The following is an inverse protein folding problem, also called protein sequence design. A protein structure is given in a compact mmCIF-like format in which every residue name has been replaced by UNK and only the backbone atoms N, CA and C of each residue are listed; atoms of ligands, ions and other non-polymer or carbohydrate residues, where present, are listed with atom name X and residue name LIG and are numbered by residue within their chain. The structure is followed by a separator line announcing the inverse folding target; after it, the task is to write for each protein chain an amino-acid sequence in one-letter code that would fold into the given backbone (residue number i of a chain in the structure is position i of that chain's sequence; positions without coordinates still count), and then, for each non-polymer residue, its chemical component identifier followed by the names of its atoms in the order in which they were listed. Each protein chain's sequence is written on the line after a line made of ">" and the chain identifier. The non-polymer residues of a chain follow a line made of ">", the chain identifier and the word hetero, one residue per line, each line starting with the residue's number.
data_IF_597224090590
#
_entry.id   IF_597224090590
#
_cell.length_a   1.000
_cell.length_b   1.000
_cell.length_c   1.000
_cell.angle_alpha   90.00
_cell.angle_beta   90.00
_cell.angle_gamma   90.00
#
_symmetry.space_group_name_H-M   'P 1'
#
loop_
_entity.id
_entity.type
_entity.pdbx_description
1 polymer ?
#
# COMPACT_ATOMS: atom_id res chain seq x y z
N UNK A 1 -8.39 22.18 25.03
CA UNK A 1 -8.79 21.14 24.18
C UNK A 1 -8.30 20.91 22.68
N UNK A 2 -7.68 19.25 22.43
CA UNK A 2 -6.97 19.81 21.43
C UNK A 2 -7.85 18.80 20.34
N UNK A 3 -8.85 19.51 19.36
CA UNK A 3 -9.68 19.26 18.27
C UNK A 3 -8.87 17.75 17.76
N UNK A 4 -9.74 16.56 18.07
CA UNK A 4 -8.60 15.11 17.24
C UNK A 4 -8.46 15.47 16.21
N UNK A 5 -8.22 15.38 15.16
CA UNK A 5 -7.33 15.67 13.64
C UNK A 5 -8.22 14.37 13.24
N UNK A 6 -9.37 15.12 12.65
CA UNK A 6 -10.51 14.65 11.72
C UNK A 6 -9.97 13.14 10.61
N UNK A 7 -10.46 11.67 10.67
CA UNK A 7 -10.07 11.05 9.73
C UNK A 7 -9.34 11.25 8.42
N UNK A 8 -9.87 12.32 7.60
CA UNK A 8 -9.24 12.96 6.19
C UNK A 8 -8.48 13.80 6.73
N UNK A 9 -8.09 14.27 7.36
CA UNK A 9 -6.55 14.77 7.48
C UNK A 9 -5.67 14.12 8.30
N UNK A 10 -6.12 12.82 8.86
CA UNK A 10 -5.09 12.15 9.23
C UNK A 10 -5.27 10.99 8.53
N UNK A 11 -5.22 10.88 7.14
CA UNK A 11 -5.20 10.13 5.92
C UNK A 11 -4.34 10.74 5.14
N UNK A 12 -4.40 12.02 5.01
CA UNK A 12 -3.53 12.75 4.38
C UNK A 12 -2.16 12.83 5.27
N UNK A 13 -1.92 13.20 6.64
CA UNK A 13 -0.66 13.07 7.42
C UNK A 13 -0.21 11.66 6.93
N UNK A 14 -1.05 10.33 6.55
CA UNK A 14 -0.62 9.28 6.73
C UNK A 14 -0.15 8.83 4.66
N UNK A 15 -0.20 9.53 4.57
CA UNK A 15 -0.19 9.48 3.08
C UNK A 15 1.46 10.11 2.81
N UNK A 16 1.64 11.07 3.27
CA UNK A 16 2.76 11.76 3.43
C UNK A 16 4.16 10.54 4.25
N UNK A 17 3.42 10.12 5.69
CA UNK A 17 4.18 9.62 6.60
C UNK A 17 4.33 8.26 5.74
N UNK A 18 3.58 7.73 5.15
CA UNK A 18 3.76 6.04 4.20
C UNK A 18 4.87 5.92 3.19
N UNK A 19 4.73 7.43 2.48
CA UNK A 19 5.23 7.51 1.24
C UNK A 19 7.03 7.89 1.66
N UNK A 20 7.59 8.20 3.20
CA UNK A 20 8.55 8.08 3.42
C UNK A 20 9.18 7.48 4.21
N UNK A 21 7.85 5.97 4.80
CA UNK A 21 8.65 4.97 5.25
C UNK A 21 9.24 3.52 4.18
N UNK A 22 8.08 3.61 2.88
CA UNK A 22 7.55 3.24 2.35
C UNK A 22 8.57 3.60 0.72
N UNK A 23 9.88 4.32 1.25
CA UNK A 23 11.08 4.75 0.32
C UNK A 23 11.13 4.03 -0.99
N UNK A 24 10.97 2.86 -1.04
CA UNK A 24 11.63 1.88 -1.96
C UNK A 24 10.99 1.75 -2.60
N UNK A 25 9.71 1.49 -2.29
CA UNK A 25 8.24 1.41 -2.86
C UNK A 25 8.42 -0.28 -3.07
N UNK A 26 8.42 -0.77 -1.43
CA UNK A 26 9.25 -2.20 -1.46
C UNK A 26 6.98 -3.11 -1.10
N UNK A 27 6.39 -1.81 -0.63
CA UNK A 27 4.90 -2.67 -0.62
C UNK A 27 4.33 -2.53 -1.82
N UNK A 28 3.60 -3.97 -2.30
CA UNK A 28 3.24 -4.32 -2.86
C UNK A 28 2.23 -3.20 -4.37
N UNK A 29 2.35 -3.29 -4.98
CA UNK A 29 1.57 -2.36 -6.02
C UNK A 29 2.29 -0.88 -5.55
N UNK A 30 2.91 -0.28 -4.93
CA UNK A 30 3.40 0.88 -4.78
C UNK A 30 4.30 1.27 -5.32
N UNK A 31 5.29 0.61 -6.58
CA UNK A 31 6.34 0.99 -7.36
C UNK A 31 5.08 1.97 -8.58
N UNK A 32 3.74 1.32 -8.63
CA UNK A 32 3.16 1.82 -9.84
C UNK A 32 2.75 3.12 -9.35
N UNK A 33 2.32 3.44 -7.84
CA UNK A 33 1.39 4.78 -7.50
C UNK A 33 2.36 5.87 -6.82
N UNK A 34 3.13 5.20 -6.44
CA UNK A 34 4.07 5.97 -5.47
C UNK A 34 4.52 7.41 -4.54
N UNK A 35 2.55 6.70 -3.93
CA UNK A 35 2.04 7.10 -3.12
C UNK A 35 2.05 8.43 -3.64
N UNK A 36 1.31 8.86 -5.03
CA UNK A 36 0.81 9.94 -5.71
C UNK A 36 -0.43 9.83 -5.67
N UNK A 37 -1.06 10.83 -5.35
CA UNK A 37 -2.64 10.75 -5.34
C UNK A 37 -2.80 12.67 -5.91
N UNK A 38 -3.69 12.63 -7.03
CA UNK A 38 -3.95 13.98 -7.39
C UNK A 38 -5.46 14.79 -6.61
N UNK A 39 -5.28 16.30 -7.15
CA UNK A 39 -6.60 17.11 -6.51
C UNK A 39 -7.78 16.51 -6.36
N UNK A 40 -8.85 16.51 -5.50
CA UNK A 40 -9.83 15.95 -5.18
C UNK A 40 -10.79 16.33 -6.45
N UNK A 41 -12.17 16.08 -6.51
CA UNK A 41 -13.11 16.09 -7.37
C UNK A 41 -13.82 17.28 -7.03
N UNK A 42 -14.43 18.18 -7.80
CA UNK A 42 -15.89 19.10 -7.09
C UNK A 42 -16.80 17.97 -6.67
N UNK A 43 -18.00 18.49 -6.10
CA UNK A 43 -19.18 17.75 -5.79
C UNK A 43 -20.19 17.95 -7.01
N UNK A 44 -19.74 18.77 -7.92
CA UNK A 44 -20.72 18.48 -9.28
C UNK A 44 -20.56 17.89 -10.24
N UNK A 45 -19.02 17.14 -10.15
CA UNK A 45 -18.03 16.63 -11.13
C UNK A 45 -18.95 14.67 -10.38
N UNK A 46 -18.99 14.34 -9.18
CA UNK A 46 -19.31 14.04 -8.29
C UNK A 46 -21.18 13.20 -8.48
N UNK A 47 -21.86 14.22 -8.31
CA UNK A 47 -23.32 14.35 -9.14
C UNK A 47 -23.84 13.75 -10.27
N UNK A 48 -22.48 14.33 -11.37
CA UNK A 48 -22.98 14.15 -12.65
C UNK A 48 -22.46 12.55 -13.02
N UNK A 49 -21.19 12.05 -12.24
CA UNK A 49 -21.43 10.46 -12.09
C UNK A 49 -22.14 9.29 -11.45
N UNK A 50 -22.95 10.10 -10.45
CA UNK A 50 -23.48 9.74 -9.90
C UNK A 50 -25.27 9.44 -10.29
N UNK A 51 -25.18 10.77 -10.55
CA UNK A 51 -27.21 10.63 -12.21
C UNK A 51 -26.43 9.64 -13.30
N UNK A 52 -25.46 9.79 -14.21
CA UNK A 52 -25.08 9.00 -14.92
C UNK A 52 -25.65 7.44 -14.76
N UNK A 53 -25.25 6.95 -13.72
CA UNK A 53 -25.23 5.78 -13.47
C UNK A 53 -26.65 5.09 -12.61
N UNK A 54 -27.33 6.13 -12.33
CA UNK A 54 -28.09 6.10 -11.67
C UNK A 54 -27.88 5.51 -10.02
N UNK A 55 -26.83 5.79 -9.58
CA UNK A 55 -25.74 5.06 -8.23
C UNK A 55 -25.68 6.18 -7.11
N UNK A 56 -25.77 5.88 -5.92
CA UNK A 56 -25.32 6.82 -4.79
C UNK A 56 -24.30 5.75 -4.12
N UNK A 57 -22.98 6.96 -4.64
CA UNK A 57 -21.79 6.36 -4.24
C UNK A 57 -21.79 6.78 -2.37
N UNK A 58 -20.94 5.44 -1.46
CA UNK A 58 -21.28 5.22 -0.20
C UNK A 58 -20.17 6.58 0.53
N UNK A 59 -21.08 7.58 1.68
CA UNK A 59 -20.48 8.80 1.84
C UNK A 59 -18.65 8.50 2.23
N UNK A 60 -18.38 7.63 2.58
CA UNK A 60 -16.92 7.05 3.16
C UNK A 60 -16.28 7.66 2.01
N UNK A 61 -16.32 6.90 0.52
CA UNK A 61 -16.06 7.00 -0.25
C UNK A 61 -15.76 8.07 -1.36
N UNK A 62 -16.93 8.90 -1.11
CA UNK A 62 -17.17 10.19 -1.52
C UNK A 62 -16.60 11.17 -0.93
N UNK A 63 -16.45 11.00 0.52
CA UNK A 63 -15.55 11.80 1.40
C UNK A 63 -13.69 11.83 0.77
N UNK A 64 -13.44 10.43 0.49
CA UNK A 64 -12.14 10.59 -0.37
C UNK A 64 -11.99 10.87 -1.71
N UNK A 65 -12.90 10.84 -2.19
CA UNK A 65 -13.28 11.64 -3.65
C UNK A 65 -13.34 13.22 -3.49
N UNK A 66 -13.71 13.64 -2.32
CA UNK A 66 -13.87 14.93 -2.75
C UNK A 66 -13.19 15.93 -2.11
N UNK A 67 -12.38 15.25 -0.61
CA UNK A 67 -11.50 15.73 0.14
C UNK A 67 -10.20 15.32 0.26
N UNK A 68 -9.68 14.12 -0.01
CA UNK A 68 -8.23 13.68 -0.07
C UNK A 68 -7.70 13.83 -1.57
N UNK A 69 -8.38 13.16 -2.54
CA UNK A 69 -8.02 13.43 -4.15
C UNK A 69 -8.37 11.96 -4.45
N UNK A 70 -8.49 12.59 -6.34
CA UNK A 70 -8.58 11.84 -7.27
C UNK A 70 -7.83 11.80 -8.25
N UNK A 71 -7.55 10.08 -8.78
CA UNK A 71 -6.31 9.79 -9.64
C UNK A 71 -5.09 10.08 -9.06
N UNK A 72 -3.66 9.92 -10.20
CA UNK A 72 -2.59 9.87 -10.11
C UNK A 72 -1.59 10.03 -11.36
N UNK A 73 -0.65 9.02 -11.16
CA UNK A 73 0.44 9.09 -12.11
C UNK A 73 -0.35 8.34 -13.34
N UNK A 74 -0.11 8.82 -14.56
CA UNK A 74 -1.09 8.33 -15.93
C UNK A 74 0.06 7.30 -16.48
N UNK A 75 0.19 6.26 -17.16
CA UNK A 75 0.85 4.92 -17.44
C UNK A 75 -0.29 4.96 -18.62
N UNK A 76 0.37 5.09 -20.16
CA UNK A 76 -0.20 4.65 -21.22
C UNK A 76 -0.36 3.57 -21.41
N UNK A 77 -1.64 2.87 -22.26
CA UNK A 77 -1.70 1.12 -22.10
C UNK A 77 -1.58 0.68 -20.76
N UNK A 78 -2.18 0.96 -19.66
CA UNK A 78 -1.94 0.29 -18.10
C UNK A 78 -3.55 0.40 -17.68
N UNK A 79 -3.75 -0.62 -16.97
CA UNK A 79 -5.16 -0.91 -16.26
C UNK A 79 -5.22 0.23 -15.53
N UNK A 80 -4.23 0.65 -14.90
CA UNK A 80 -3.92 0.96 -13.71
C UNK A 80 -2.94 2.71 -14.01
N UNK A 81 -3.33 3.07 -15.20
CA UNK A 81 -3.23 4.13 -15.35
C UNK A 81 -4.05 5.26 -14.91
N UNK A 82 -3.62 6.20 -13.94
CA UNK A 82 -4.34 7.67 -13.50
C UNK A 82 -4.80 6.98 -12.20
N UNK A 83 -4.29 6.14 -11.19
CA UNK A 83 -4.95 5.48 -10.29
C UNK A 83 -4.57 6.39 -9.56
N UNK A 84 -4.85 6.63 -8.32
CA UNK A 84 -4.67 7.31 -6.79
C UNK A 84 -4.00 6.26 -6.27
N UNK A 85 -3.12 6.76 -5.27
CA UNK A 85 -2.01 6.14 -4.18
C UNK A 85 -3.00 5.23 -3.49
N UNK A 86 -3.47 4.17 -2.85
CA UNK A 86 -4.09 3.16 -2.60
C UNK A 86 -3.23 1.58 -2.36
N UNK A 87 -4.29 0.91 -1.75
CA UNK A 87 -3.94 -0.59 -1.44
C UNK A 87 -3.65 -1.19 -3.01
N UNK A 88 -2.84 -2.17 -3.42
CA UNK A 88 -2.58 -3.41 -4.51
C UNK A 88 -2.02 -1.77 -5.53
N UNK A 89 -2.64 -1.48 -6.70
CA UNK A 89 -2.09 -0.81 -7.91
C UNK A 89 -2.49 0.42 -7.75
N UNK A 90 -3.80 0.86 -6.65
CA UNK A 90 -4.49 2.03 -6.38
C UNK A 90 -5.74 2.07 -6.78
N UNK A 91 -6.12 3.29 -6.19
CA UNK A 91 -7.78 3.83 -6.81
C UNK A 91 -7.57 4.14 -7.74
N UNK A 92 -8.36 3.83 -8.47
CA UNK A 92 -9.40 4.21 -9.77
C UNK A 92 -9.81 5.54 -9.87
N UNK A 93 -9.16 6.33 -10.84
CA UNK A 93 -9.86 7.58 -10.82
C UNK A 93 -11.40 7.54 -11.43
N UNK A 94 -12.02 8.54 -10.66
CA UNK A 94 -13.70 8.08 -10.94
C UNK A 94 -13.72 8.08 -12.40
N UNK A 95 -14.84 7.55 -13.23
CA UNK A 95 -14.90 7.19 -14.53
C UNK A 95 -13.80 6.37 -15.44
N UNK A 96 -12.78 5.84 -14.43
CA UNK A 96 -11.92 5.32 -14.99
C UNK A 96 -12.69 3.76 -16.17
N UNK A 97 -12.57 3.25 -17.02
CA UNK A 97 -13.21 2.62 -17.60
C UNK A 97 -13.14 1.11 -17.08
N UNK A 98 -12.20 1.04 -16.52
CA UNK A 98 -12.57 -0.77 -15.84
C UNK A 98 -13.04 -0.58 -14.24
N UNK A 99 -14.02 0.39 -14.41
CA UNK A 99 -14.66 0.32 -13.04
C UNK A 99 -16.11 -0.53 -13.35
N UNK A 100 -16.84 -0.69 -14.19
CA UNK A 100 -17.48 -1.88 -15.10
C UNK A 100 -16.49 -3.44 -14.44
N UNK A 101 -17.60 -4.47 -14.21
CA UNK A 101 -17.05 -5.53 -14.76
C UNK A 101 -17.34 -6.24 -15.92
N UNK A 102 -18.25 -5.74 -16.78
CA UNK A 102 -18.48 -6.07 -17.60
C UNK A 102 -19.62 -5.19 -18.48
N UNK A 103 -19.56 -4.63 -19.76
CA UNK A 103 -20.53 -3.90 -20.35
C UNK A 103 -22.09 -3.47 -20.07
N UNK A 104 -22.91 -5.13 -19.22
CA UNK A 104 -23.76 -5.15 -19.20
C UNK A 104 -24.00 -3.94 -17.59
N UNK A 105 -22.75 -4.43 -16.60
CA UNK A 105 -23.05 -3.98 -15.38
C UNK A 105 -23.46 -2.51 -14.94
N UNK A 106 -23.61 -1.74 -15.99
CA UNK A 106 -24.11 -0.66 -15.72
C UNK A 106 -25.46 -0.71 -15.61
N UNK A 107 -26.50 -1.54 -16.07
CA UNK A 107 -28.07 -1.94 -16.03
C UNK A 107 -28.38 -2.50 -14.59
N UNK A 108 -27.32 -3.22 -13.56
CA UNK A 108 -27.45 -3.99 -12.28
C UNK A 108 -26.67 -2.95 -11.29
N UNK A 109 -25.89 -1.73 -11.49
CA UNK A 109 -25.05 -1.37 -10.45
C UNK A 109 -26.00 -0.80 -9.37
N UNK A 110 -27.38 -0.30 -9.70
CA UNK A 110 -28.04 0.18 -8.91
C UNK A 110 -29.25 -0.59 -8.31
N UNK A 111 -28.82 -2.07 -8.26
CA UNK A 111 -29.65 -3.02 -7.60
C UNK A 111 -28.87 -3.57 -6.35
N UNK A 112 -29.94 -4.31 -5.64
CA UNK A 112 -28.90 -4.91 -4.62
C UNK A 112 -27.99 -5.69 -4.80
N UNK A 113 -27.14 -5.92 -3.79
CA UNK A 113 -25.99 -6.98 -4.29
C UNK A 113 -26.29 -8.45 -4.44
N UNK A 114 -25.87 -9.24 -5.04
CA UNK A 114 -26.09 -10.74 -5.39
C UNK A 114 -25.28 -11.06 -4.09
N UNK A 115 -24.04 -10.93 -3.95
CA UNK A 115 -22.85 -11.44 -3.18
C UNK A 115 -23.31 -10.23 -1.50
N UNK A 116 -23.07 -11.16 -0.74
CA UNK A 116 -23.34 -10.42 0.59
C UNK A 116 -22.48 -11.47 1.54
N UNK A 117 -22.48 -10.86 2.84
CA UNK A 117 -21.96 -11.64 4.11
C UNK A 117 -21.98 -13.23 4.05
N UNK A 118 -23.33 -13.49 3.94
CA UNK A 118 -24.01 -14.78 4.08
C UNK A 118 -23.51 -15.65 2.71
N UNK A 119 -23.07 -15.53 1.32
CA UNK A 119 -23.31 -15.80 0.61
C UNK A 119 -21.62 -16.69 0.88
N UNK A 120 -22.64 -18.07 0.31
CA UNK A 120 -21.59 -19.59 0.51
C UNK A 120 -20.80 -19.55 -0.74
N UNK A 121 -19.88 -20.14 -0.47
CA UNK A 121 -19.06 -20.94 -1.75
C UNK A 121 -19.53 -21.95 -3.17
N UNK A 122 -20.77 -22.65 -2.49
CA UNK A 122 -21.23 -23.26 -3.17
C UNK A 122 -22.47 -22.51 -3.89
N UNK A 123 -23.12 -21.33 -3.02
CA UNK A 123 -24.35 -20.57 -3.99
C UNK A 123 -23.46 -20.14 -4.84
N UNK A 124 -22.44 -19.42 -4.76
CA UNK A 124 -21.54 -18.76 -6.10
C UNK A 124 -21.10 -20.10 -6.82
N UNK A 125 -20.68 -20.95 -6.52
CA UNK A 125 -20.03 -22.21 -7.80
C UNK A 125 -21.66 -21.92 -8.54
N UNK A 126 -23.05 -22.35 -8.15
CA UNK A 126 -24.10 -22.63 -8.47
C UNK A 126 -24.48 -21.47 -9.78
N UNK A 127 -23.83 -20.75 -9.67
CA UNK A 127 -24.13 -19.42 -10.49
C UNK A 127 -23.25 -19.84 -11.67
N UNK A 128 -21.87 -19.87 -11.60
CA UNK A 128 -20.81 -20.22 -13.19
C UNK A 128 -21.47 -22.09 -13.28
N UNK A 129 -21.78 -23.20 -12.81
CA UNK A 129 -22.52 -23.95 -13.12
C UNK A 129 -23.94 -24.06 -14.10
N UNK A 130 -24.64 -23.00 -14.23
CA UNK A 130 -25.18 -22.40 -15.12
C UNK A 130 -24.80 -21.59 -15.99
N UNK A 131 -23.26 -21.46 -16.06
CA UNK A 131 -22.91 -20.91 -17.52
C UNK A 131 -22.01 -21.85 -18.08
N UNK A 132 -23.03 -22.87 -18.93
CA UNK A 132 -21.93 -24.08 -19.69
C UNK A 132 -21.43 -23.22 -20.61
N UNK A 133 -20.29 -24.25 -21.09
CA UNK A 133 -19.76 -23.68 -22.81
C UNK A 133 -19.98 -23.40 -23.84
N UNK A 134 -21.87 -23.61 -23.98
CA UNK A 134 -22.42 -23.44 -24.71
C UNK A 134 -23.08 -22.07 -24.86
N UNK A 135 -22.67 -20.95 -23.59
CA UNK A 135 -22.96 -19.40 -23.27
C UNK A 135 -22.50 -18.84 -24.39
N UNK A 136 -23.76 -18.08 -25.10
CA UNK A 136 -23.02 -16.70 -25.68
C UNK A 136 -22.23 -15.66 -24.93
N UNK A 137 -21.31 -15.52 -25.88
CA UNK A 137 -20.47 -14.45 -24.69
C UNK A 137 -21.21 -13.12 -24.09
N UNK A 138 -22.03 -12.33 -25.00
CA UNK A 138 -23.19 -12.05 -24.55
C UNK A 138 -24.43 -12.37 -23.15
N UNK A 139 -24.40 -13.09 -23.30
CA UNK A 139 -25.03 -13.96 -22.19
C UNK A 139 -24.35 -14.11 -21.04
N UNK A 140 -22.89 -14.53 -21.46
CA UNK A 140 -22.11 -14.31 -19.77
C UNK A 140 -21.52 -13.19 -19.46
N UNK A 141 -21.50 -12.25 -20.09
CA UNK A 141 -21.28 -11.07 -19.88
C UNK A 141 -22.89 -10.34 -18.69
N UNK A 142 -24.64 -10.72 -19.05
CA UNK A 142 -25.12 -10.71 -18.52
C UNK A 142 -24.88 -10.96 -17.34
N UNK A 143 -24.77 -12.80 -17.27
CA UNK A 143 -24.83 -13.24 -15.69
C UNK A 143 -23.72 -12.71 -14.93
N UNK A 144 -22.71 -12.65 -15.45
CA UNK A 144 -21.34 -11.81 -14.63
C UNK A 144 -22.25 -10.50 -13.87
N UNK A 145 -22.91 -9.75 -14.91
CA UNK A 145 -23.09 -8.49 -14.64
C UNK A 145 -24.50 -8.44 -13.34
N UNK A 146 -25.14 -9.46 -13.39
CA UNK A 146 -25.90 -9.79 -12.89
C UNK A 146 -25.20 -10.71 -10.98
N UNK A 147 -24.46 -11.18 -11.10
CA UNK A 147 -23.51 -11.80 -9.56
C UNK A 147 -23.24 -10.96 -9.33
N UNK A 148 -22.31 -9.55 -9.96
CA UNK A 148 -21.85 -8.77 -9.29
C UNK A 148 -22.75 -7.24 -9.48
N UNK A 149 -24.05 -7.98 -9.90
CA UNK A 149 -24.66 -6.71 -9.14
C UNK A 149 -24.46 -5.67 -7.79
N UNK A 150 -24.82 -4.05 -7.99
CA UNK A 150 -24.36 -3.32 -6.74
C UNK A 150 -22.98 -3.07 -6.33
N UNK A 151 -21.70 -3.81 -6.92
CA UNK A 151 -20.47 -3.25 -6.84
C UNK A 151 -19.73 -2.65 -7.97
N UNK A 152 -18.94 -2.01 -7.41
CA UNK A 152 -18.13 -0.66 -8.40
C UNK A 152 -16.72 -1.40 -8.08
N UNK A 153 -15.70 -1.65 -9.41
CA UNK A 153 -14.73 -1.34 -8.79
C UNK A 153 -14.11 -0.57 -8.70
N UNK A 154 -13.25 -0.09 -7.99
CA UNK A 154 -12.35 0.76 -7.40
C UNK A 154 -10.67 0.71 -7.98
N UNK A 155 -10.31 -0.58 -7.98
CA UNK A 155 -9.10 -0.58 -8.02
C UNK A 155 -8.71 -2.01 -8.40
N UNK A 156 -7.59 -2.19 -9.07
CA UNK A 156 -6.76 -3.13 -9.56
C UNK A 156 -5.70 -4.14 -8.61
N UNK A 157 -6.24 -5.52 -8.53
CA UNK A 157 -5.27 -5.92 -7.60
C UNK A 157 -4.25 -7.05 -8.37
N UNK A 158 -4.35 -6.98 -9.22
CA UNK A 158 -3.32 -7.93 -10.02
C UNK A 158 -3.99 -9.32 -10.14
N UNK A 159 -3.43 -10.31 -11.15
CA UNK A 159 -3.76 -12.20 -11.47
C UNK A 159 -5.17 -11.76 -11.11
N UNK A 160 -6.01 -11.05 -12.62
CA UNK A 160 -7.53 -11.18 -12.83
C UNK A 160 -8.59 -10.72 -11.67
N UNK A 161 -7.89 -10.44 -10.71
CA UNK A 161 -8.57 -9.02 -9.52
C UNK A 161 -8.52 -7.94 -9.23
N UNK A 162 -9.96 -7.48 -8.83
CA UNK A 162 -10.10 -6.17 -8.86
C UNK A 162 -10.38 -5.93 -6.93
N UNK A 163 -10.34 -4.44 -6.56
CA UNK A 163 -11.02 -3.71 -5.73
C UNK A 163 -12.56 -3.41 -5.78
N UNK A 164 -13.51 -3.68 -5.56
CA UNK A 164 -14.67 -3.68 -5.37
C UNK A 164 -15.77 -2.77 -4.20
N UNK A 165 -16.35 -1.59 -4.52
CA UNK A 165 -16.99 -1.35 -3.24
C UNK A 165 -18.58 -1.67 -3.51
N UNK A 166 -19.30 -2.00 -2.17
CA UNK A 166 -20.37 -2.24 -2.09
C UNK A 166 -21.21 -0.90 -2.03
N UNK A 167 -22.14 -0.43 -3.11
CA UNK A 167 -23.21 0.73 -3.40
C UNK A 167 -24.50 0.46 -2.73
N UNK A 168 -25.11 -0.61 -2.70
CA UNK A 168 -26.44 -1.04 -2.25
C UNK A 168 -26.41 -2.00 -1.01
N UNK A 169 -27.58 -2.30 0.15
CA UNK A 169 -27.58 -3.16 0.58
C UNK A 169 -27.32 -2.50 2.08
N UNK A 170 -27.35 -3.82 3.38
CA UNK A 170 -26.38 -3.39 4.37
C UNK A 170 -25.19 -3.12 4.44
N UNK A 171 -24.29 -4.13 3.30
CA UNK A 171 -22.74 -3.88 3.40
C UNK A 171 -22.52 -2.55 2.87
N UNK A 172 -23.53 -1.85 2.25
CA UNK A 172 -22.95 -0.58 1.68
C UNK A 172 -22.04 0.18 2.07
N UNK A 173 -20.77 0.47 1.25
CA UNK A 173 -19.44 1.36 1.44
C UNK A 173 -18.28 0.36 1.89
N UNK A 174 -18.64 -1.30 2.44
CA UNK A 174 -17.70 -2.14 2.50
C UNK A 174 -16.61 -2.22 1.41
N UNK A 175 -15.69 -2.98 1.33
CA UNK A 175 -14.52 -3.14 0.10
C UNK A 175 -15.09 -4.92 0.12
N UNK A 176 -14.75 -5.39 -1.49
CA UNK A 176 -14.76 -6.56 -1.28
C UNK A 176 -14.24 -7.08 -2.90
N UNK A 177 -13.24 -7.92 -2.86
CA UNK A 177 -12.48 -8.71 -3.74
C UNK A 177 -13.23 -9.53 -4.68
N UNK A 178 -13.39 -8.88 -5.92
CA UNK A 178 -13.91 -9.31 -7.21
C UNK A 178 -12.95 -9.93 -8.11
N UNK A 179 -13.16 -10.89 -8.96
CA UNK A 179 -12.21 -11.20 -10.22
C UNK A 179 -13.04 -11.41 -11.75
N UNK A 180 -12.06 -10.71 -12.45
CA UNK A 180 -12.55 -11.30 -14.25
C UNK A 180 -13.13 -12.79 -14.35
N UNK A 181 -12.48 -13.64 -12.99
CA UNK A 181 -12.97 -14.79 -13.71
C UNK A 181 -14.08 -15.33 -12.67
N UNK A 182 -15.17 -15.25 -12.84
CA UNK A 182 -16.99 -15.65 -11.67
C UNK A 182 -16.32 -17.39 -11.11
N UNK A 183 -15.47 -17.94 -11.67
CA UNK A 183 -15.28 -19.20 -10.66
C UNK A 183 -14.76 -18.83 -9.28
N UNK A 184 -14.32 -17.66 -9.28
CA UNK A 184 -13.90 -17.17 -7.90
C UNK A 184 -14.74 -16.58 -7.16
N UNK A 185 -14.87 -17.08 -5.97
CA UNK A 185 -16.01 -16.90 -5.41
C UNK A 185 -15.35 -15.24 -4.17
N UNK A 186 -16.11 -14.02 -4.52
CA UNK A 186 -15.52 -12.75 -4.13
C UNK A 186 -15.32 -13.16 -2.28
N UNK A 187 -14.84 -11.68 -1.86
CA UNK A 187 -14.60 -12.06 -0.36
C UNK A 187 -14.96 -10.23 0.35
N UNK A 188 -15.08 -10.32 1.39
CA UNK A 188 -15.18 -9.14 2.19
C UNK A 188 -14.05 -8.72 2.50
N UNK A 189 -13.41 -7.61 2.90
CA UNK A 189 -12.41 -6.90 3.52
C UNK A 189 -12.88 -6.72 5.30
N UNK A 190 -12.36 -6.77 6.04
CA UNK A 190 -13.25 -7.04 7.77
C UNK A 190 -13.65 -5.49 7.90
N UNK A 191 -13.41 -4.37 7.43
CA UNK A 191 -13.88 -2.89 7.77
C UNK A 191 -14.89 -2.69 7.09
N UNK A 192 -15.42 -2.29 7.98
CA UNK A 192 -17.19 -2.01 7.31
C UNK A 192 -17.16 -0.79 6.61
N UNK A 193 -16.23 0.41 6.30
CA UNK A 193 -16.17 1.38 5.24
C UNK A 193 -14.92 1.72 4.48
N UNK A 194 -15.35 2.12 3.48
CA UNK A 194 -13.78 3.00 2.54
C UNK A 194 -12.74 2.96 3.51
N UNK A 195 -12.83 4.18 3.81
CA UNK A 195 -11.76 4.62 4.64
C UNK A 195 -11.11 4.37 5.91
N UNK A 196 -11.73 3.69 6.18
CA UNK A 196 -11.39 2.61 7.94
C UNK A 196 -10.20 1.79 6.61
N UNK A 197 -10.32 0.86 6.11
CA UNK A 197 -10.12 0.14 5.22
C UNK A 197 -8.64 0.62 4.74
N UNK A 198 -9.09 2.22 4.05
CA UNK A 198 -7.79 2.95 3.52
C UNK A 198 -6.77 3.27 4.92
N UNK A 199 -7.20 3.78 5.81
CA UNK A 199 -6.54 3.95 6.61
C UNK A 199 -6.12 2.72 7.27
N UNK A 200 -6.52 1.73 7.42
CA UNK A 200 -5.36 0.48 7.97
C UNK A 200 -4.58 0.81 7.15
N UNK A 201 -4.67 -0.02 5.92
CA UNK A 201 -3.93 0.07 4.73
C UNK A 201 -1.93 0.69 4.93
N UNK A 202 -2.79 2.15 5.44
CA UNK A 202 -1.93 3.17 5.56
C UNK A 202 -0.75 2.54 7.05
N UNK A 203 -1.59 2.53 8.22
CA UNK A 203 -1.41 1.92 9.43
C UNK A 203 -0.19 1.03 9.11
N UNK A 204 -0.13 -0.16 8.46
CA UNK A 204 0.68 -1.35 8.25
C UNK A 204 1.82 -1.16 7.49
N UNK A 205 1.83 0.01 6.36
CA UNK A 205 2.52 0.78 5.99
C UNK A 205 3.76 1.19 7.10
N UNK A 206 2.77 2.54 7.82
CA UNK A 206 3.61 3.17 8.64
C UNK A 206 4.42 2.45 9.54
N UNK A 207 3.70 1.24 10.47
CA UNK A 207 4.36 0.58 11.12
C UNK A 207 5.59 -0.76 10.80
N UNK A 208 5.75 -0.55 9.20
CA UNK A 208 6.68 -1.44 8.41
C UNK A 208 6.16 -2.68 8.63
N UNK A 209 5.13 -3.02 8.52
CA UNK A 209 4.36 -4.30 8.82
C UNK A 209 4.41 -4.99 7.47
N UNK A 210 3.95 -3.88 6.08
CA UNK A 210 3.80 -4.60 4.51
C UNK A 210 5.46 -4.43 4.27
N UNK A 211 5.73 -3.70 4.80
CA UNK A 211 7.93 -3.88 4.13
C UNK A 211 8.38 -4.67 4.24
N UNK A 212 7.92 -5.12 6.03
CA UNK A 212 8.95 -6.37 6.18
C UNK A 212 8.60 -7.89 5.88
N UNK A 213 7.31 -7.77 5.38
CA UNK A 213 6.44 -8.80 5.00
C UNK A 213 7.61 -9.59 4.04
N UNK A 214 7.75 -11.25 4.54
CA UNK A 214 8.72 -11.83 3.32
C UNK A 214 8.34 -11.88 2.29
N UNK A 215 9.11 -11.85 1.41
CA UNK A 215 9.55 -11.87 -0.39
C UNK A 215 9.49 -13.84 -0.09
N UNK A 216 8.61 -14.29 -0.79
CA UNK A 216 8.39 -15.69 -1.40
C UNK A 216 10.02 -15.93 -2.15
N UNK A 217 10.95 -15.85 -1.67
CA UNK A 217 11.98 -16.75 -2.54
C UNK A 217 12.56 -18.14 -1.94
N UNK A 218 13.05 -18.82 -2.81
CA UNK A 218 13.61 -20.23 -2.49
C UNK A 218 14.91 -20.03 -2.89
N UNK A 219 15.50 -19.05 -2.81
CA UNK A 219 17.18 -18.57 -3.33
C UNK A 219 17.55 -18.66 -1.87
N UNK A 220 19.19 -18.86 -1.42
CA UNK A 220 19.77 -19.27 -0.67
C UNK A 220 20.71 -17.78 -0.71
N UNK A 221 20.49 -17.81 0.73
CA UNK A 221 21.48 -16.28 1.31
C UNK A 221 22.75 -16.29 0.39
N UNK A 222 23.15 -16.86 -0.12
CA UNK A 222 24.70 -17.08 -0.71
C UNK A 222 24.11 -16.48 -2.25
N UNK A 223 23.06 -16.94 -2.78
CA UNK A 223 22.52 -17.09 -4.47
C UNK A 223 22.17 -15.56 -4.40
N UNK A 224 21.49 -14.95 -3.26
CA UNK A 224 20.76 -13.06 -3.14
C UNK A 224 22.49 -12.49 -3.20
N UNK A 225 23.00 -13.09 -2.51
CA UNK A 225 24.17 -12.09 -2.29
C UNK A 225 25.34 -11.87 -3.51
N UNK A 226 25.24 -13.20 -4.30
CA UNK A 226 25.88 -13.37 -5.78
C UNK A 226 25.12 -12.79 -6.46
N UNK A 227 24.14 -12.72 -6.84
CA UNK A 227 23.49 -11.72 -7.42
C UNK A 227 23.38 -10.14 -7.38
N UNK A 228 23.20 -10.12 -6.06
CA UNK A 228 23.86 -8.47 -6.02
C UNK A 228 24.65 -7.95 -6.35
N UNK A 229 26.55 -8.52 -6.04
CA UNK A 229 27.37 -8.67 -6.32
C UNK A 229 27.55 -8.47 -7.63
N UNK A 230 26.82 -9.08 -8.64
CA UNK A 230 27.33 -9.20 -9.84
C UNK A 230 25.87 -8.39 -10.68
N UNK A 231 25.40 -8.23 -10.33
CA UNK A 231 24.22 -6.94 -10.95
C UNK A 231 24.83 -5.45 -11.47
N UNK A 232 24.78 -5.10 -12.24
CA UNK A 232 25.18 -3.76 -12.99
C UNK A 232 23.78 -2.97 -12.47
N UNK A 233 22.74 -3.20 -13.21
CA UNK A 233 21.64 -2.45 -13.00
C UNK A 233 20.66 -2.12 -11.62
N UNK A 234 20.59 -1.02 -11.12
CA UNK A 234 19.69 -0.68 -9.85
C UNK A 234 18.57 -1.40 -9.70
N UNK A 235 17.86 -1.58 -10.42
CA UNK A 235 16.58 -2.22 -10.51
C UNK A 235 16.29 -3.84 -9.71
N UNK A 236 17.48 -4.58 -10.43
CA UNK A 236 17.91 -5.92 -9.74
C UNK A 236 18.68 -5.95 -8.76
N UNK A 237 19.60 -5.03 -7.98
CA UNK A 237 19.91 -4.98 -6.94
C UNK A 237 18.87 -4.75 -5.87
N UNK A 238 18.25 -3.86 -6.38
CA UNK A 238 16.72 -3.75 -5.33
C UNK A 238 16.36 -5.00 -4.81
N UNK A 239 15.65 -5.85 -5.96
CA UNK A 239 15.15 -7.11 -5.81
C UNK A 239 16.45 -8.19 -4.84
N UNK A 240 17.48 -7.95 -5.43
CA UNK A 240 18.35 -8.90 -4.57
C UNK A 240 18.20 -8.06 -3.33
N UNK A 241 18.61 -7.30 -2.80
CA UNK A 241 18.37 -6.14 -1.67
C UNK A 241 17.39 -6.96 -0.71
N UNK A 242 16.33 -7.13 -1.37
CA UNK A 242 14.69 -7.10 -0.51
C UNK A 242 14.25 -8.72 -0.42
N UNK A 243 15.29 -9.97 -1.32
CA UNK A 243 15.55 -10.65 -0.63
C UNK A 243 15.85 -11.12 0.69
N UNK A 244 17.31 -10.28 0.07
CA UNK A 244 17.96 -10.50 1.44
C UNK A 244 17.67 -9.76 3.10
N UNK A 245 16.39 -8.73 2.67
CA UNK A 245 16.14 -8.20 3.50
C UNK A 245 15.20 -9.06 4.48
N UNK A 246 14.74 -10.15 3.74
CA UNK A 246 14.03 -11.58 4.25
C UNK A 246 14.11 -12.20 5.35
N UNK A 247 15.58 -12.26 5.52
CA UNK A 247 16.32 -13.33 6.06
C UNK A 247 16.38 -12.76 7.87
N UNK A 248 16.38 -13.73 8.21
CA UNK A 248 16.13 -13.65 9.89
C UNK A 248 17.34 -13.07 10.35
N UNK A 249 18.56 -13.54 10.01
CA UNK A 249 19.88 -13.54 9.98
C UNK A 249 20.55 -13.80 8.82
N UNK A 250 22.22 -13.04 8.90
CA UNK A 250 22.91 -13.53 7.72
C UNK A 250 24.02 -14.02 8.12
N UNK A 251 24.96 -14.66 7.19
CA UNK A 251 26.32 -15.28 7.58
C UNK A 251 27.10 -13.73 7.74
N UNK A 252 28.49 -14.23 8.57
CA UNK A 252 29.07 -13.39 8.91
C UNK A 252 30.26 -13.22 7.13
N UNK A 253 29.94 -13.36 6.23
CA UNK A 253 30.30 -13.15 4.76
C UNK A 253 29.68 -12.63 4.33
N UNK A 254 28.41 -12.54 4.22
CA UNK A 254 26.97 -11.68 3.73
C UNK A 254 27.20 -10.41 4.13
N UNK A 255 27.66 -10.33 5.39
CA UNK A 255 27.85 -8.80 6.28
C UNK A 255 28.82 -8.40 6.14
N UNK A 256 29.85 -8.66 5.33
CA UNK A 256 31.34 -8.63 5.09
C UNK A 256 30.88 -8.32 3.73
N UNK A 257 30.35 -8.86 2.58
CA UNK A 257 30.30 -8.26 1.38
C UNK A 257 29.30 -6.98 1.09
N UNK A 258 28.21 -7.04 2.07
CA UNK A 258 27.42 -5.94 1.80
C UNK A 258 27.82 -4.67 2.96
N UNK A 259 28.96 -4.41 3.89
CA UNK A 259 29.73 -3.62 4.19
C UNK A 259 31.16 -3.12 3.19
N UNK A 260 31.89 -4.17 2.13
CA UNK A 260 32.69 -4.09 0.98
C UNK A 260 31.71 -3.11 -0.32
N UNK A 261 30.48 -3.77 -0.56
CA UNK A 261 30.01 -2.57 -1.45
C UNK A 261 29.04 -1.28 -0.94
N UNK A 262 28.74 -1.46 0.13
CA UNK A 262 28.64 0.28 0.83
C UNK A 262 29.74 0.72 0.73
N UNK A 263 30.73 0.29 0.50
CA UNK A 263 32.13 1.47 0.62
C UNK A 263 32.26 1.78 -0.86
N UNK A 264 31.68 0.79 -1.71
CA UNK A 264 32.18 1.59 -2.97
C UNK A 264 30.73 1.69 -3.73
N UNK A 265 29.80 1.70 -3.50
CA UNK A 265 28.68 1.65 -3.96
C UNK A 265 28.43 3.37 -4.30
N UNK A 266 28.15 3.53 -5.19
CA UNK A 266 27.74 5.15 -5.87
C UNK A 266 26.48 5.52 -6.36
N UNK A 267 25.56 4.91 -6.27
CA UNK A 267 24.31 4.78 -6.20
C UNK A 267 23.26 5.00 -4.75
N UNK A 268 23.56 6.42 -4.55
CA UNK A 268 23.02 6.63 -3.27
C UNK A 268 21.95 5.99 -2.89
N UNK A 269 20.58 5.32 -3.65
CA UNK A 269 19.87 4.93 -3.15
C UNK A 269 20.21 3.42 -3.00
N UNK A 270 20.60 2.55 -3.68
CA UNK A 270 21.33 1.50 -3.22
C UNK A 270 22.49 1.50 -1.79
N UNK A 271 23.12 2.12 -1.78
CA UNK A 271 23.58 2.48 -1.00
C UNK A 271 22.85 3.28 0.34
N UNK A 272 21.98 3.48 0.36
CA UNK A 272 20.93 3.41 1.69
C UNK A 272 20.06 2.52 1.72
N UNK A 273 19.70 1.24 0.40
CA UNK A 273 18.96 0.15 0.78
C UNK A 273 20.12 -0.67 1.90
N UNK A 274 21.71 -0.65 1.69
CA UNK A 274 22.65 -1.83 1.95
C UNK A 274 22.72 -0.99 3.22
N UNK A 275 22.60 0.28 3.86
CA UNK A 275 22.89 0.82 5.25
C UNK A 275 21.51 0.35 5.91
N UNK A 276 20.43 -0.04 5.39
CA UNK A 276 19.59 -0.14 6.12
C UNK A 276 19.66 -1.65 6.66
N UNK A 277 20.24 -2.33 6.00
CA UNK A 277 20.13 -4.27 5.72
C UNK A 277 21.35 -4.41 7.13
N UNK A 278 22.34 -3.23 6.88
CA UNK A 278 23.82 -3.14 7.55
C UNK A 278 23.03 -2.65 9.13
N UNK A 279 21.86 -2.09 9.45
CA UNK A 279 21.39 -1.36 10.50
C UNK A 279 20.74 -2.68 10.68
N UNK A 280 20.11 -3.36 10.60
CA UNK A 280 19.35 -4.64 10.54
C UNK A 280 20.08 -6.20 11.28
N UNK A 281 21.09 -6.02 10.24
CA UNK A 281 21.99 -7.33 10.92
C UNK A 281 23.22 -6.54 11.48
N UNK A 282 23.83 -5.52 11.55
CA UNK A 282 25.15 -5.40 11.97
C UNK A 282 25.00 -3.66 12.56
N UNK A 283 24.23 -3.73 13.75
CA UNK A 283 23.60 -2.30 13.82
C UNK A 283 24.94 -1.43 14.62
N UNK A 284 25.50 -2.49 15.82
CA UNK A 284 26.84 -1.81 16.50
C UNK A 284 28.22 -1.16 15.70
N UNK A 285 28.06 -1.78 14.62
CA UNK A 285 29.27 -1.46 13.35
C UNK A 285 29.23 -0.79 12.69
N UNK A 286 27.44 -0.34 12.38
CA UNK A 286 26.63 0.31 11.98
C UNK A 286 26.77 1.56 12.39
N UNK A 287 26.51 2.00 13.71
CA UNK A 287 26.64 3.34 14.41
C UNK A 287 27.30 4.83 13.65
N UNK A 288 28.65 4.54 13.18
CA UNK A 288 29.36 5.68 12.46
C UNK A 288 28.15 5.75 11.42
N UNK A 289 27.97 5.40 10.12
CA UNK A 289 27.70 5.74 9.31
C UNK A 289 25.92 5.70 9.50
N UNK A 290 25.09 5.60 10.86
CA UNK A 290 23.89 6.16 10.91
C UNK A 290 24.15 7.72 11.64
N UNK A 291 25.29 7.31 11.96
CA UNK A 291 25.59 9.25 12.86
C UNK A 291 25.85 10.26 11.64
N UNK A 292 26.33 9.86 10.53
CA UNK A 292 26.63 10.22 9.51
C UNK A 292 25.23 10.79 8.75
N UNK A 293 24.19 9.55 8.73
CA UNK A 293 22.98 9.75 7.52
C UNK A 293 21.97 10.89 8.55
N UNK A 294 22.16 10.21 10.06
CA UNK A 294 21.29 11.42 10.75
C UNK A 294 21.87 13.45 10.55
N UNK A 295 22.57 13.73 9.92
CA UNK A 295 23.05 14.48 9.47
C UNK A 295 22.69 14.90 7.96
N UNK A 296 23.30 13.94 6.91
CA UNK A 296 22.78 13.83 5.57
C UNK A 296 20.88 13.88 4.90
N UNK A 297 20.45 13.15 5.89
CA UNK A 297 19.29 12.79 5.31
C UNK A 297 18.72 12.27 6.77
N UNK A 298 17.97 13.39 7.49
CA UNK A 298 17.52 13.35 8.64
C UNK A 298 15.64 12.49 8.92
N UNK A 299 15.07 12.20 7.64
CA UNK A 299 14.17 11.41 7.30
C UNK A 299 14.66 9.57 7.40
N UNK A 300 15.18 9.67 6.26
CA UNK A 300 16.21 8.22 6.13
C UNK A 300 16.86 7.93 7.74
N UNK A 301 17.08 8.58 8.54
CA UNK A 301 17.81 8.25 9.14
C UNK A 301 16.78 7.44 10.23
N UNK A 302 15.80 8.54 10.34
CA UNK A 302 14.23 8.11 11.64
C UNK A 302 13.74 6.62 11.08
N UNK A 303 13.43 6.98 9.41
CA UNK A 303 13.00 5.36 9.33
C UNK A 303 13.69 4.46 9.03
N UNK A 304 15.50 4.75 9.14
CA UNK A 304 15.97 3.39 9.22
C UNK A 304 15.87 2.57 10.33
N UNK A 305 16.02 3.75 11.71
CA UNK A 305 15.40 3.66 12.93
C UNK A 305 14.52 2.76 13.59
N UNK A 306 13.38 3.09 12.92
CA UNK A 306 12.17 2.89 12.89
C UNK A 306 11.67 1.46 13.01
N UNK A 307 12.31 0.89 11.22
CA UNK A 307 12.26 -0.14 10.87
C UNK A 307 12.81 -1.14 10.79
N UNK A 308 13.72 -1.04 11.16
CA UNK A 308 15.44 -2.03 11.49
C UNK A 308 15.99 -1.96 12.75
N UNK A 309 15.96 -0.95 13.48
CA UNK A 309 16.37 -1.17 15.11
C UNK A 309 15.63 -0.20 16.27
N UNK A 310 14.10 -0.30 16.21
CA UNK A 310 13.31 0.46 16.62
C UNK A 310 13.14 0.98 18.20
N UNK A 311 14.12 -0.55 19.10
CA UNK A 311 14.39 -0.33 20.20
C UNK A 311 15.28 0.25 20.47
N UNK A 312 16.63 0.55 19.67
CA UNK A 312 17.69 1.43 19.70
C UNK A 312 17.30 3.11 19.64
N UNK A 313 16.35 3.61 19.07
CA UNK A 313 16.19 4.96 18.76
C UNK A 313 16.41 5.82 20.34
N UNK A 314 15.95 4.78 21.47
CA UNK A 314 16.27 5.77 23.06
C UNK A 314 18.15 6.22 22.50
N UNK A 315 18.84 5.31 22.32
CA UNK A 315 20.47 5.77 21.99
C UNK A 315 20.77 7.02 21.27
N UNK A 316 19.89 7.51 20.44
CA UNK A 316 19.48 8.63 19.36
C UNK A 316 18.79 9.88 20.47
N UNK A 317 18.48 10.01 21.19
CA UNK A 317 17.63 10.79 21.88
C UNK A 317 18.49 12.61 21.68
N UNK A 318 19.35 12.94 21.81
CA UNK A 318 20.49 13.57 21.36
C UNK A 318 20.13 14.44 20.07
N UNK A 319 20.80 13.75 18.90
CA UNK A 319 20.53 13.68 17.54
C UNK A 319 19.28 13.63 17.11
N UNK A 320 17.89 13.63 17.21
CA UNK A 320 16.41 13.55 17.23
C UNK A 320 15.57 14.46 17.98
N UNK A 321 16.41 15.07 19.27
CA UNK A 321 15.98 16.12 19.68
C UNK A 321 16.73 17.39 19.03
N UNK A 322 18.12 17.53 18.37
CA UNK A 322 18.33 18.53 17.31
C UNK A 322 18.21 18.44 16.47
N UNK A 323 17.26 17.36 15.73
CA UNK A 323 16.57 17.53 14.57
C UNK A 323 15.03 18.39 14.85
N UNK A 324 14.45 18.28 16.09
CA UNK A 324 13.37 18.89 16.38
C UNK A 324 13.28 20.47 16.28
N UNK A 325 14.38 21.56 15.83
CA UNK A 325 14.73 22.69 15.58
C UNK A 325 14.31 22.78 14.03
N UNK A 326 14.62 21.70 13.27
CA UNK A 326 14.33 21.92 12.19
C UNK A 326 13.19 22.80 11.67
N UNK A 327 12.93 23.54 10.44
CA UNK A 327 12.33 24.07 10.23
C UNK A 327 11.51 23.11 8.52
N UNK A 328 11.74 22.07 8.65
CA UNK A 328 11.24 21.04 7.61
C UNK A 328 10.12 20.61 8.14
N UNK A 329 8.95 20.74 7.72
CA UNK A 329 7.63 20.44 8.06
C UNK A 329 7.02 18.51 7.99
N UNK A 330 7.48 17.53 7.10
CA UNK A 330 7.31 16.94 6.92
C UNK A 330 8.27 15.78 7.98
N UNK A 331 10.03 15.97 8.11
CA UNK A 331 10.57 15.47 9.27
C UNK A 331 10.30 16.01 10.40
N UNK A 332 9.42 17.09 10.74
CA UNK A 332 8.66 16.97 12.02
C UNK A 332 7.56 16.63 12.35
N UNK A 333 6.77 16.32 11.00
CA UNK A 333 5.74 15.41 11.33
C UNK A 333 6.08 14.01 11.68
N UNK A 334 7.04 13.52 10.71
CA UNK A 334 7.84 11.84 11.03
C UNK A 334 8.08 12.00 12.28
N UNK A 335 8.71 13.18 13.37
CA UNK A 335 9.30 13.13 14.23
C UNK A 335 8.06 12.56 15.23
N UNK A 336 7.45 13.71 15.17
CA UNK A 336 5.66 14.06 16.16
C UNK A 336 5.00 12.10 15.79
N UNK A 337 4.58 11.71 14.75
CA UNK A 337 3.85 10.83 14.58
C UNK A 337 4.44 9.22 14.46
N UNK A 338 5.85 9.05 14.33
CA UNK A 338 6.42 8.05 14.08
C UNK A 338 7.38 7.89 15.64
N UNK A 339 8.61 8.89 15.16
CA UNK A 339 9.62 8.55 15.95
C UNK A 339 9.37 8.79 17.88
N UNK A 340 8.43 10.13 17.78
CA UNK A 340 8.10 9.64 18.81
C UNK A 340 7.39 8.91 20.28
N UNK A 341 6.16 8.17 19.20
CA UNK A 341 5.76 6.99 19.17
C UNK A 341 6.85 5.65 19.65
N UNK A 342 7.96 5.49 18.81
CA UNK A 342 8.75 4.46 18.99
C UNK A 342 9.98 4.56 20.54
N UNK A 343 10.08 5.92 20.73
CA UNK A 343 10.56 6.38 22.04
C UNK A 343 10.07 6.00 23.42
N UNK A 344 8.69 6.35 23.18
CA UNK A 344 7.83 5.74 24.26
C UNK A 344 7.42 4.48 24.20
N UNK A 345 7.19 3.93 23.27
CA UNK A 345 6.55 2.48 23.63
C UNK A 345 7.90 1.39 23.87
N UNK A 346 9.52 2.08 23.41
CA UNK A 346 10.57 1.79 24.27
C UNK A 346 10.97 1.73 25.34
N UNK A 347 10.56 2.86 25.87
CA UNK A 347 10.75 3.54 26.98
C UNK A 347 10.20 2.29 28.33
N UNK A 348 8.63 2.62 27.89
CA UNK A 348 7.65 1.45 28.92
C UNK A 348 7.73 -0.01 28.65
N UNK A 349 8.77 -0.33 27.42
CA UNK A 349 9.15 -1.63 27.66
C UNK A 349 10.38 -2.27 28.43
N UNK A 350 11.19 -1.08 28.84
CA UNK A 350 12.33 -1.09 29.71
C UNK A 350 12.13 -1.09 31.40
N UNK A 351 10.84 -0.22 31.80
CA UNK A 351 10.23 -0.07 32.71
C UNK A 351 9.37 -1.69 33.64
N UNK A 352 9.02 -2.25 32.52
CA UNK A 352 8.27 -3.52 32.93
C UNK A 352 9.25 -4.61 33.06
#
# INVERSE_FOLDING_TARGET
>A
MMTETNQIERIKIKLRLAKHTDYFFEVFGASSHKYVIHSPIEFKELKNFEKTYNISLPDAYTAFLTQIGNGGLEYKNSVVGNSAAGPDYGIFKLGHPFQFIAEPSLKYLEKAPYFNENTTEKEWESIYEKMDDTISDEDYDIEVAKAYSGILNIGFSGCSGYLGIILNGENKGQIIQTYDEIEYCPHLYKEINFLDWYENWLNEIISGKRIKQKECTNDSEESCIERFLSDKESYWKFVSLSYIRSFNRLSVSSIDALNKSYRKEKDDKVKLYILNLLTKFDYENTKKEIAKLAKQNPIAFLRNLHLYSKEKSIEWLSEINNLKKSNDSELLEYIKHITNIDIKTTANNLDN
#
